data_IF_194632342004
#
_entry.id   IF_194632342004
#
_cell.length_a   1.000
_cell.length_b   1.000
_cell.length_c   1.000
_cell.angle_alpha   90.00
_cell.angle_beta   90.00
_cell.angle_gamma   90.00
#
_symmetry.space_group_name_H-M   'P 1'
#
loop_
_entity.id
_entity.type
_entity.pdbx_description
1 polymer ?
#
# COMPACT_ATOMS: atom_id res chain seq x y z
N UNK A 1 -5.88 -32.80 -48.46
CA UNK A 1 -5.83 -31.39 -47.60
C UNK A 1 -4.63 -31.32 -47.33
N UNK A 2 -3.87 -30.86 -48.23
CA UNK A 2 -2.50 -30.17 -48.04
C UNK A 2 -2.44 -29.22 -46.75
N UNK A 3 -1.83 -29.44 -45.36
CA UNK A 3 -1.47 -28.23 -44.35
C UNK A 3 -0.75 -26.88 -45.05
N UNK A 4 -1.58 -25.80 -44.61
CA UNK A 4 -0.81 -24.66 -44.97
C UNK A 4 0.24 -24.34 -44.61
N UNK A 5 1.52 -23.75 -45.24
CA UNK A 5 2.76 -23.65 -44.72
C UNK A 5 3.07 -22.79 -43.73
N UNK A 6 3.40 -22.60 -42.74
CA UNK A 6 3.48 -22.18 -41.25
C UNK A 6 4.90 -21.14 -41.86
N UNK A 7 4.30 -20.43 -42.65
CA UNK A 7 5.62 -19.40 -43.02
C UNK A 7 5.84 -18.33 -41.86
N UNK A 8 6.70 -18.73 -41.20
CA UNK A 8 7.10 -17.77 -39.94
C UNK A 8 7.56 -16.49 -40.81
N UNK A 9 6.98 -15.30 -40.30
CA UNK A 9 7.29 -13.82 -40.64
C UNK A 9 8.78 -14.01 -40.48
N UNK A 10 9.41 -13.04 -41.51
CA UNK A 10 11.09 -12.88 -41.44
C UNK A 10 11.11 -11.84 -40.43
N UNK A 11 12.49 -11.94 -40.02
CA UNK A 11 12.89 -10.68 -38.83
C UNK A 11 12.92 -9.28 -39.41
N UNK A 12 12.86 -9.41 -40.39
CA UNK A 12 12.20 -7.64 -40.63
C UNK A 12 10.96 -7.15 -40.76
N UNK A 13 10.09 -8.47 -41.26
CA UNK A 13 8.99 -8.01 -40.99
C UNK A 13 8.08 -7.64 -39.57
N UNK A 14 8.73 -8.63 -38.90
CA UNK A 14 8.45 -8.66 -37.36
C UNK A 14 9.35 -7.32 -36.21
N UNK A 15 10.37 -6.63 -36.91
CA UNK A 15 10.70 -5.73 -36.53
C UNK A 15 10.03 -4.10 -36.83
N UNK A 16 9.59 -4.46 -38.14
CA UNK A 16 8.17 -3.18 -38.37
C UNK A 16 6.79 -3.63 -37.34
N UNK A 17 6.80 -5.02 -37.61
CA UNK A 17 5.36 -4.72 -36.30
C UNK A 17 5.98 -4.24 -35.34
N UNK A 18 7.12 -4.87 -34.68
CA UNK A 18 7.11 -4.02 -33.19
C UNK A 18 7.77 -2.47 -33.42
N UNK A 19 7.81 -2.15 -34.06
CA UNK A 19 8.26 -0.43 -34.20
C UNK A 19 7.03 0.00 -34.45
N UNK A 20 5.45 -0.20 -35.06
CA UNK A 20 4.66 -0.02 -35.14
C UNK A 20 3.69 -0.36 -33.49
N UNK A 21 3.65 -0.78 -33.51
CA UNK A 21 3.29 -1.64 -31.96
C UNK A 21 3.64 -0.57 -31.02
N UNK A 22 4.73 -0.28 -30.50
CA UNK A 22 5.49 0.60 -29.66
C UNK A 22 5.09 2.34 -30.31
N UNK A 23 5.04 2.74 -31.44
CA UNK A 23 4.40 4.07 -31.97
C UNK A 23 3.07 4.23 -31.75
N UNK A 24 2.02 3.30 -31.90
CA UNK A 24 0.79 3.38 -31.68
C UNK A 24 0.11 3.07 -30.18
N UNK A 25 1.02 2.37 -29.00
CA UNK A 25 0.11 2.45 -28.06
C UNK A 25 0.52 3.71 -27.66
N UNK A 26 -0.24 4.27 -25.93
CA UNK A 26 0.09 5.33 -25.62
C UNK A 26 1.30 4.95 -24.42
N UNK A 27 2.42 6.02 -25.11
CA UNK A 27 3.75 5.49 -23.85
C UNK A 27 3.16 5.70 -22.65
N UNK A 28 2.54 5.72 -22.10
CA UNK A 28 2.96 5.52 -20.29
C UNK A 28 3.91 4.95 -19.92
N UNK A 29 5.33 5.99 -19.33
CA UNK A 29 6.29 5.63 -18.91
C UNK A 29 6.44 5.03 -17.42
N UNK A 30 5.96 3.97 -17.16
CA UNK A 30 6.26 3.30 -16.31
C UNK A 30 7.38 2.12 -16.25
N UNK A 31 9.19 2.98 -16.55
CA UNK A 31 10.00 2.17 -16.12
C UNK A 31 10.71 2.36 -14.94
N UNK A 32 10.62 0.88 -14.49
CA UNK A 32 11.23 0.71 -13.21
C UNK A 32 12.11 0.91 -12.45
N UNK A 33 12.30 1.31 -11.10
CA UNK A 33 13.15 1.25 -10.29
C UNK A 33 14.51 2.25 -10.46
N UNK A 34 14.17 3.21 -9.37
CA UNK A 34 15.19 3.98 -8.83
C UNK A 34 14.69 5.92 -9.42
N UNK A 35 13.68 5.97 -9.35
CA UNK A 35 13.46 7.79 -9.49
C UNK A 35 12.34 7.66 -9.15
N UNK A 36 12.47 8.84 -7.99
CA UNK A 36 11.61 9.64 -7.03
C UNK A 36 10.13 10.44 -7.86
N UNK A 37 9.02 10.63 -7.33
CA UNK A 37 7.77 11.13 -7.48
C UNK A 37 7.77 12.14 -8.33
N UNK A 38 7.70 11.55 -9.64
CA UNK A 38 7.07 12.47 -11.16
C UNK A 38 5.73 12.45 -11.25
N UNK A 39 4.94 13.98 -10.47
CA UNK A 39 3.55 14.25 -11.00
C UNK A 39 3.68 14.54 -11.85
N UNK A 40 2.60 13.97 -12.40
CA UNK A 40 1.33 14.60 -13.51
C UNK A 40 0.23 14.95 -13.37
N UNK A 41 0.31 16.10 -12.70
CA UNK A 41 -0.78 16.61 -12.69
C UNK A 41 -0.47 18.57 -12.11
N UNK A 42 -0.91 19.43 -12.87
CA UNK A 42 -0.98 20.94 -12.89
C UNK A 42 -1.95 21.06 -11.44
N UNK A 43 -1.29 20.35 -10.24
CA UNK A 43 -2.20 20.32 -8.57
C UNK A 43 -1.52 21.51 -8.10
N UNK A 44 -2.28 22.67 -7.61
CA UNK A 44 -1.72 23.54 -7.35
C UNK A 44 -0.63 23.50 -5.75
N UNK A 45 0.08 24.35 -5.48
CA UNK A 45 1.53 24.18 -4.31
C UNK A 45 0.96 24.19 -3.25
N UNK A 46 0.23 23.24 -2.79
CA UNK A 46 -0.52 23.16 -1.54
C UNK A 46 0.13 22.28 -1.04
N UNK A 47 0.97 22.98 0.23
CA UNK A 47 1.71 22.44 1.36
C UNK A 47 1.35 21.18 1.50
N UNK A 48 2.09 19.86 1.35
CA UNK A 48 2.06 18.79 1.74
C UNK A 48 1.60 18.78 3.44
N UNK A 49 -0.11 18.39 3.36
CA UNK A 49 -0.38 18.73 5.39
C UNK A 49 -0.10 16.94 6.03
N UNK A 50 0.92 16.12 5.07
CA UNK A 50 0.73 14.94 5.69
C UNK A 50 2.06 14.53 5.90
N UNK A 51 3.05 14.55 7.03
CA UNK A 51 3.96 13.67 7.36
C UNK A 51 3.86 12.21 7.07
N UNK A 52 4.88 11.70 6.52
CA UNK A 52 4.91 10.22 6.42
C UNK A 52 5.57 9.32 7.90
N UNK A 53 5.14 8.31 8.27
CA UNK A 53 5.79 7.98 9.73
C UNK A 53 5.83 6.36 9.38
N UNK A 54 7.06 5.73 9.58
CA UNK A 54 7.58 4.31 9.62
C UNK A 54 7.56 4.12 10.97
N UNK A 55 6.46 2.58 11.02
CA UNK A 55 6.98 2.06 12.25
C UNK A 55 6.67 0.16 11.95
N UNK A 56 7.45 -0.54 12.75
CA UNK A 56 7.39 -2.12 12.60
C UNK A 56 6.36 -2.26 13.43
N UNK A 57 5.89 -3.68 13.00
CA UNK A 57 4.30 -4.44 13.73
C UNK A 57 4.79 -6.25 13.29
N UNK A 58 3.85 -6.77 14.51
CA UNK A 58 4.18 -8.09 13.64
C UNK A 58 2.97 -8.35 12.71
N UNK A 59 3.07 -9.44 12.16
CA UNK A 59 2.24 -9.23 10.72
C UNK A 59 0.51 -9.74 11.40
N UNK A 60 0.46 -10.19 12.57
CA UNK A 60 -0.79 -10.26 13.09
C UNK A 60 -1.97 -8.87 13.14
N UNK A 61 -0.63 -8.56 13.91
CA UNK A 61 -1.29 -6.65 13.83
C UNK A 61 -1.29 -6.01 12.64
N UNK A 62 -0.79 -6.22 11.95
CA UNK A 62 -0.79 -5.33 10.37
C UNK A 62 -2.16 -6.05 9.44
N UNK A 63 -2.57 -7.36 9.97
CA UNK A 63 -3.82 -8.13 9.05
C UNK A 63 -5.10 -7.35 9.81
N UNK A 64 -4.81 -7.53 11.45
CA UNK A 64 -6.11 -6.60 11.73
C UNK A 64 -6.11 -5.35 11.61
N UNK A 65 -5.14 -4.57 11.54
CA UNK A 65 -5.24 -3.07 10.75
C UNK A 65 -6.36 -2.85 9.09
N UNK A 66 -5.67 -3.96 8.38
CA UNK A 66 -5.87 -3.98 7.32
C UNK A 66 -8.37 -4.42 7.45
N UNK A 67 -7.94 -5.59 8.11
CA UNK A 67 -9.57 -6.62 8.98
C UNK A 67 -10.55 -4.93 8.80
N UNK A 68 -9.89 -4.05 10.01
CA UNK A 68 -10.24 -3.23 10.51
C UNK A 68 -10.49 -2.36 9.58
N UNK A 69 -9.71 -1.64 8.84
CA UNK A 69 -9.76 -0.94 7.36
C UNK A 69 -11.10 -1.25 6.44
N UNK A 70 -11.26 -2.13 6.61
CA UNK A 70 -12.25 -2.96 5.34
C UNK A 70 -14.07 -2.77 6.27
N UNK A 71 -14.21 -2.52 7.72
CA UNK A 71 -14.88 -2.69 8.66
C UNK A 71 -16.17 -1.52 8.90
N UNK A 72 -17.03 -1.65 8.40
CA UNK A 72 -17.80 -2.60 7.39
C UNK A 72 -17.72 -2.72 5.79
N UNK A 73 -17.93 -3.79 5.01
CA UNK A 73 -17.19 -3.38 3.60
C UNK A 73 -17.67 -2.25 2.86
N UNK A 74 -18.88 -1.99 2.87
CA UNK A 74 -19.62 -0.29 2.48
C UNK A 74 -18.76 0.74 2.99
N UNK A 75 -17.71 0.96 3.70
CA UNK A 75 -17.20 2.23 3.94
C UNK A 75 -15.18 1.72 3.61
N UNK A 76 -14.76 3.10 3.37
CA UNK A 76 -13.23 2.90 2.85
C UNK A 76 -12.75 3.29 3.79
N UNK A 77 -11.56 3.25 4.70
CA UNK A 77 -10.84 3.53 5.26
C UNK A 77 -9.55 3.47 5.19
N UNK A 78 -8.34 4.01 5.06
CA UNK A 78 -6.98 3.68 5.29
C UNK A 78 -6.42 3.71 6.63
N UNK A 79 -5.58 2.72 6.19
CA UNK A 79 -4.29 1.80 7.28
C UNK A 79 -4.20 3.20 8.13
N UNK A 80 -3.74 4.50 7.75
CA UNK A 80 -4.17 5.89 8.33
C UNK A 80 -4.83 6.05 9.30
N UNK A 81 -5.99 6.21 8.55
CA UNK A 81 -7.51 6.44 9.40
C UNK A 81 -7.54 5.37 10.40
N UNK A 82 -7.38 4.07 10.47
CA UNK A 82 -7.62 3.31 11.61
C UNK A 82 -7.26 3.05 12.74
N UNK A 83 -5.44 3.76 11.81
CA UNK A 83 -4.57 4.25 13.57
C UNK A 83 -5.18 5.43 14.03
N UNK A 84 -5.55 6.35 13.29
CA UNK A 84 -6.32 7.70 14.14
C UNK A 84 -7.10 7.38 14.82
N UNK A 85 -8.16 6.50 14.47
CA UNK A 85 -9.53 6.44 15.08
C UNK A 85 -8.87 5.97 16.42
N UNK A 86 -7.76 4.39 16.37
CA UNK A 86 -7.44 3.96 17.40
C UNK A 86 -6.88 4.99 18.27
N UNK A 87 -5.84 6.11 18.09
CA UNK A 87 -5.35 7.63 18.77
C UNK A 87 -6.32 7.67 19.54
N UNK A 88 -7.81 8.31 18.75
CA UNK A 88 -8.90 9.15 19.19
C UNK A 88 -9.67 8.23 20.58
N UNK A 89 -9.96 6.99 20.60
CA UNK A 89 -10.23 6.21 21.14
C UNK A 89 -9.26 5.87 22.59
N UNK A 90 -8.32 6.07 22.40
CA UNK A 90 -7.46 6.60 23.61
C UNK A 90 -7.51 7.12 24.52
N UNK A 91 -7.20 8.49 23.35
CA UNK A 91 -7.36 9.64 24.18
C UNK A 91 -8.70 10.01 25.03
N UNK A 92 -9.80 9.46 24.29
CA UNK A 92 -11.23 9.40 25.25
C UNK A 92 -11.28 8.28 26.18
N UNK A 93 -10.36 7.03 26.60
CA UNK A 93 -10.53 6.65 27.76
C UNK A 93 -9.85 7.07 29.13
N UNK A 94 -10.31 6.88 30.23
CA UNK A 94 -9.17 7.26 31.21
C UNK A 94 -7.75 6.99 31.67
N UNK A 95 -7.23 7.53 31.91
CA UNK A 95 -5.75 7.29 31.94
C UNK A 95 -5.33 5.71 32.59
N UNK A 96 -5.98 5.16 33.48
CA UNK A 96 -5.60 3.96 34.29
C UNK A 96 -6.01 2.76 33.25
N UNK A 97 -7.48 3.29 32.52
CA UNK A 97 -7.35 2.37 31.28
C UNK A 97 -6.63 1.73 29.92
N UNK A 98 -6.21 3.40 29.91
CA UNK A 98 -5.23 3.46 28.71
C UNK A 98 -3.57 2.71 29.15
N UNK A 99 -3.41 2.74 30.56
CA UNK A 99 -2.52 2.43 31.25
C UNK A 99 -2.17 0.89 31.81
N UNK A 100 -3.46 0.56 31.49
CA UNK A 100 -3.31 -1.05 31.32
C UNK A 100 -3.44 -1.53 30.05
N UNK A 101 -3.78 -0.89 29.04
CA UNK A 101 -3.91 -1.29 27.69
C UNK A 101 -2.62 -1.40 27.17
N UNK A 102 -1.66 -0.05 27.45
CA UNK A 102 -0.60 -0.15 27.12
C UNK A 102 0.40 -1.54 27.97
N UNK A 103 0.35 -1.88 29.35
CA UNK A 103 1.32 -2.46 29.76
C UNK A 103 0.83 -4.24 29.20
N UNK A 104 -0.24 -4.15 28.87
CA UNK A 104 -0.50 -5.53 28.16
C UNK A 104 0.83 -5.90 26.54
N UNK A 105 0.78 -4.41 26.39
CA UNK A 105 1.65 -4.42 24.52
C UNK A 105 2.88 -4.50 24.68
N UNK A 106 3.29 -3.55 25.83
CA UNK A 106 4.84 -3.56 26.47
C UNK A 106 5.41 -4.52 27.46
N UNK A 107 4.59 -5.60 27.82
CA UNK A 107 4.68 -6.66 28.47
C UNK A 107 5.60 -6.07 29.75
N UNK A 108 4.90 -4.75 30.59
CA UNK A 108 5.16 -4.36 31.61
C UNK A 108 3.99 -4.81 32.63
N UNK A 109 3.18 -4.94 32.40
CA UNK A 109 2.36 -5.47 33.37
C UNK A 109 2.01 -6.53 34.06
N UNK A 110 3.17 -7.63 33.77
CA UNK A 110 2.88 -8.86 34.37
C UNK A 110 4.29 -9.37 34.51
N UNK A 111 4.74 -8.63 35.92
CA UNK A 111 6.15 -9.47 36.79
C UNK A 111 5.49 -9.85 37.72
N UNK A 112 4.64 -10.81 37.86
CA UNK A 112 4.07 -12.14 38.87
C UNK A 112 3.99 -13.62 38.31
N UNK A 113 4.73 -13.97 37.84
CA UNK A 113 4.71 -15.69 37.90
C UNK A 113 5.84 -15.63 37.55
N UNK A 114 7.33 -15.70 38.24
CA UNK A 114 7.07 -17.29 38.63
C UNK A 114 7.78 -17.12 40.40
N UNK A 115 7.48 -18.24 41.24
CA UNK A 115 7.90 -18.77 42.41
C UNK A 115 9.58 -19.53 42.45
#
# INVERSE_FOLDING_TARGET
MKRPDNEQPSQEELDRRAREFIRSSPVTTQAGADAGPQKSGKLSARKPTAKRFIFSLNEDTSQQIDSVALYPRTFKASRSDVVKAGLLALLSMPDDEVIALLAQVTGTGNTNKDG
#
